data_IF_174332209542
#
_entry.id   IF_174332209542
#
_cell.length_a   1.000
_cell.length_b   1.000
_cell.length_c   1.000
_cell.angle_alpha   90.00
_cell.angle_beta   90.00
_cell.angle_gamma   90.00
#
_symmetry.space_group_name_H-M   'P 1'
#
loop_
_entity.id
_entity.type
_entity.pdbx_description
1 polymer ?
#
# COMPACT_ATOMS: atom_id res chain seq x y z
N UNK A 1 13.06 13.16 20.27
CA UNK A 1 12.26 12.68 21.68
C UNK A 1 11.22 13.37 20.79
N UNK A 2 9.51 12.92 21.32
CA UNK A 2 8.35 13.14 20.52
C UNK A 2 7.48 12.96 22.22
N UNK A 3 6.41 14.06 22.65
CA UNK A 3 5.68 13.97 23.34
C UNK A 3 4.21 14.41 23.03
N UNK A 4 3.47 14.08 22.56
CA UNK A 4 1.92 14.66 22.74
C UNK A 4 1.10 13.82 23.46
N UNK A 5 -0.15 14.22 22.79
CA UNK A 5 -1.46 13.74 22.87
C UNK A 5 -1.53 12.98 21.43
N UNK A 6 -2.02 11.68 21.52
CA UNK A 6 -2.56 10.76 20.40
C UNK A 6 -4.06 10.35 19.87
N UNK A 7 -4.80 10.74 21.26
CA UNK A 7 -5.99 10.29 20.80
C UNK A 7 -6.29 11.59 22.31
N UNK A 8 -7.76 12.38 21.20
CA UNK A 8 -8.75 13.61 22.03
C UNK A 8 -9.65 12.42 22.87
N UNK A 9 -9.99 12.84 24.38
CA UNK A 9 -10.72 11.65 24.89
C UNK A 9 -12.45 12.37 24.28
N UNK A 10 -13.20 11.64 23.68
CA UNK A 10 -14.54 11.41 23.58
C UNK A 10 -15.84 11.19 24.76
N UNK A 11 -16.32 12.03 25.50
CA UNK A 11 -16.85 11.76 26.33
C UNK A 11 -18.97 12.28 25.84
N UNK A 12 -19.33 11.29 25.50
CA UNK A 12 -20.81 11.08 24.83
C UNK A 12 -21.42 10.92 26.38
N UNK A 13 -21.74 12.08 27.08
CA UNK A 13 -22.39 11.70 28.31
C UNK A 13 -23.76 11.75 27.96
N UNK A 14 -24.70 11.72 26.47
CA UNK A 14 -25.96 11.87 26.18
C UNK A 14 -26.75 10.21 25.51
N UNK A 15 -25.83 8.86 25.78
CA UNK A 15 -25.98 7.88 25.18
C UNK A 15 -27.22 6.97 26.24
N UNK A 16 -27.93 7.75 26.37
CA UNK A 16 -29.65 6.83 26.71
C UNK A 16 -30.17 6.85 25.06
N UNK A 17 -29.84 7.46 24.01
CA UNK A 17 -29.78 7.06 22.38
C UNK A 17 -28.50 6.45 22.26
N UNK A 18 -29.33 4.91 21.29
CA UNK A 18 -29.02 3.67 21.13
C UNK A 18 -28.38 4.52 19.47
N UNK A 19 -27.56 5.47 19.60
CA UNK A 19 -26.49 5.58 18.48
C UNK A 19 -25.30 5.19 18.56
N UNK A 20 -25.14 3.97 17.66
CA UNK A 20 -23.74 2.63 17.67
C UNK A 20 -22.01 3.48 17.25
N UNK A 21 -22.21 4.79 16.61
CA UNK A 21 -20.84 5.17 16.43
C UNK A 21 -19.91 6.11 17.12
N UNK A 22 -20.35 6.25 18.54
CA UNK A 22 -19.66 7.55 19.42
C UNK A 22 -18.95 6.64 20.76
N UNK A 23 -18.02 5.37 20.87
CA UNK A 23 -17.04 5.04 21.25
C UNK A 23 -16.37 5.78 22.44
N UNK A 24 -16.69 6.38 23.49
CA UNK A 24 -16.22 7.03 24.37
C UNK A 24 -14.59 6.06 24.63
N UNK A 25 -13.86 7.38 24.36
CA UNK A 25 -12.58 7.32 24.56
C UNK A 25 -11.69 7.72 25.84
N UNK A 26 -10.77 7.28 26.40
CA UNK A 26 -9.74 7.79 27.30
C UNK A 26 -8.92 8.82 26.46
N UNK A 27 -8.72 9.90 26.76
CA UNK A 27 -7.29 10.69 26.55
C UNK A 27 -6.25 9.69 26.87
N UNK A 28 -5.57 9.73 25.48
CA UNK A 28 -4.14 9.02 25.36
C UNK A 28 -3.13 9.93 25.44
N UNK A 29 -1.64 10.15 25.80
CA UNK A 29 -0.82 10.60 25.71
C UNK A 29 0.45 9.67 25.88
N UNK A 30 1.22 9.86 24.80
CA UNK A 30 2.41 9.09 24.42
C UNK A 30 3.71 10.04 24.53
N UNK A 31 5.23 9.32 24.66
CA UNK A 31 6.34 10.30 24.97
C UNK A 31 7.24 8.86 23.83
N UNK A 32 8.02 9.20 23.30
CA UNK A 32 8.78 8.49 22.67
C UNK A 32 10.29 8.75 22.39
N UNK A 33 11.23 8.05 22.15
CA UNK A 33 12.38 8.26 22.45
C UNK A 33 13.48 7.36 20.96
N UNK A 34 14.46 7.92 20.08
CA UNK A 34 15.14 7.43 19.48
C UNK A 34 16.69 7.58 19.74
N UNK A 35 16.82 7.09 20.06
CA UNK A 35 18.99 7.15 19.76
C UNK A 35 19.78 6.16 18.59
N UNK A 36 20.55 6.70 18.19
CA UNK A 36 21.05 6.20 17.05
C UNK A 36 22.01 6.77 16.37
N UNK A 37 22.97 5.70 16.49
CA UNK A 37 24.66 5.28 15.77
C UNK A 37 24.57 5.07 14.50
N UNK A 38 25.27 5.99 14.12
CA UNK A 38 26.08 5.65 12.28
C UNK A 38 25.50 6.95 11.59
N UNK A 39 25.35 6.55 10.55
CA UNK A 39 24.72 7.03 8.82
C UNK A 39 23.67 6.40 8.44
N UNK A 40 23.09 7.27 7.62
CA UNK A 40 21.55 6.96 6.52
C UNK A 40 22.45 5.59 6.06
N UNK A 41 23.36 4.65 5.50
CA UNK A 41 24.08 3.87 5.09
C UNK A 41 24.34 3.07 5.91
N UNK A 42 24.70 2.98 7.22
CA UNK A 42 25.26 1.96 8.39
C UNK A 42 24.86 2.56 9.81
N UNK A 43 23.71 2.38 10.35
CA UNK A 43 23.39 2.91 11.51
C UNK A 43 23.08 1.71 12.51
N UNK A 44 22.78 1.70 13.76
CA UNK A 44 22.02 1.13 14.43
C UNK A 44 21.01 1.93 15.78
N UNK A 45 19.99 2.01 15.40
CA UNK A 45 19.22 2.86 16.21
C UNK A 45 18.58 2.01 17.32
N UNK A 46 18.48 2.23 18.45
CA UNK A 46 17.45 2.22 19.51
C UNK A 46 16.00 2.81 19.99
N UNK A 47 14.99 2.57 19.79
CA UNK A 47 13.68 3.40 19.84
C UNK A 47 13.03 2.51 21.15
N UNK A 48 11.91 3.45 21.74
CA UNK A 48 11.18 3.38 23.25
C UNK A 48 10.15 4.12 22.48
N UNK A 49 8.94 3.53 23.11
CA UNK A 49 7.61 4.10 22.99
C UNK A 49 6.49 3.63 24.08
N UNK A 50 5.54 4.89 24.64
CA UNK A 50 5.21 4.46 25.37
C UNK A 50 3.98 4.90 25.43
N UNK A 51 2.64 4.74 25.27
CA UNK A 51 0.99 5.33 24.75
C UNK A 51 0.29 4.80 26.51
N UNK A 52 -0.21 5.86 27.28
CA UNK A 52 -1.11 5.32 28.16
C UNK A 52 -2.33 6.13 28.39
N UNK A 53 -3.33 5.59 28.41
CA UNK A 53 -5.01 6.14 28.46
C UNK A 53 -4.95 6.52 29.94
N UNK A 54 -5.09 7.77 30.31
CA UNK A 54 -5.47 8.36 31.60
C UNK A 54 -6.80 8.62 32.09
N UNK A 55 -6.70 7.36 33.09
CA UNK A 55 -8.21 7.29 33.08
C UNK A 55 -8.63 8.00 35.09
N UNK A 56 -7.40 8.74 35.52
CA UNK A 56 -7.28 9.29 36.87
C UNK A 56 -8.45 11.01 36.22
N UNK A 57 -8.04 11.24 35.08
CA UNK A 57 -8.88 12.30 35.15
C UNK A 57 -10.45 12.50 34.64
N UNK A 58 -10.90 11.04 34.87
CA UNK A 58 -12.59 10.88 34.62
C UNK A 58 -12.81 10.17 36.15
N UNK A 59 -14.05 11.03 36.32
CA UNK A 59 -15.02 10.40 37.61
C UNK A 59 -15.31 9.14 37.82
N UNK A 60 -14.59 8.42 39.11
CA UNK A 60 -15.61 7.31 39.28
C UNK A 60 -16.59 6.67 38.20
N UNK A 61 -17.70 7.44 38.66
CA UNK A 61 -18.69 7.32 37.98
C UNK A 61 -18.81 7.04 36.53
N UNK A 62 -18.10 7.90 35.81
CA UNK A 62 -18.09 7.74 34.10
C UNK A 62 -17.33 6.59 33.76
N UNK A 63 -16.41 6.18 35.02
CA UNK A 63 -15.22 5.01 34.19
C UNK A 63 -16.38 4.07 34.56
N UNK A 64 -17.33 3.35 34.77
CA UNK A 64 -18.21 3.10 35.05
C UNK A 64 -19.31 2.73 34.02
N UNK A 65 -19.52 4.19 33.34
CA UNK A 65 -20.10 4.75 32.06
C UNK A 65 -19.67 3.97 30.96
N UNK A 66 -18.19 4.21 30.95
CA UNK A 66 -17.37 3.80 29.78
C UNK A 66 -17.15 2.23 28.96
N UNK A 67 -17.77 1.44 30.26
CA UNK A 67 -17.73 -0.15 29.69
C UNK A 67 -16.26 -0.30 29.27
N UNK A 68 -14.79 0.36 28.93
CA UNK A 68 -14.06 0.41 28.64
C UNK A 68 -13.08 0.53 29.12
N UNK A 69 -11.75 -0.65 29.30
CA UNK A 69 -10.89 -0.75 29.90
C UNK A 69 -9.76 0.15 29.77
N UNK A 70 -8.99 1.10 30.68
CA UNK A 70 -7.99 1.87 30.15
C UNK A 70 -6.66 1.19 29.93
N UNK A 71 -6.15 1.35 28.63
CA UNK A 71 -4.74 0.39 27.91
C UNK A 71 -3.88 1.10 28.53
N UNK A 72 -2.68 0.63 28.57
CA UNK A 72 -1.36 0.69 28.41
C UNK A 72 -0.23 -0.10 27.64
N UNK A 73 0.18 0.69 26.50
CA UNK A 73 1.39 0.26 25.31
C UNK A 73 2.54 0.83 25.83
N UNK A 74 3.61 -0.28 25.85
CA UNK A 74 4.95 0.18 25.63
C UNK A 74 6.08 -0.57 24.42
N UNK A 75 6.47 -0.16 23.81
CA UNK A 75 7.23 -0.43 22.20
C UNK A 75 8.93 -0.41 23.05
N UNK A 76 9.39 -1.64 22.60
CA UNK A 76 10.74 -1.23 22.43
C UNK A 76 11.35 -2.14 21.71
N UNK A 77 12.44 -1.14 21.01
CA UNK A 77 12.78 -1.78 19.19
C UNK A 77 14.33 -1.53 19.09
N UNK A 78 14.53 -2.03 17.89
CA UNK A 78 15.78 -1.81 17.25
C UNK A 78 15.47 -1.69 15.70
N UNK A 79 16.63 -1.03 15.25
CA UNK A 79 16.46 -0.99 13.83
C UNK A 79 18.32 -0.48 13.11
N UNK A 80 18.79 -1.73 12.81
CA UNK A 80 20.07 -1.62 11.88
C UNK A 80 20.01 -1.88 10.98
N UNK A 81 21.35 -1.36 9.83
CA UNK A 81 21.65 -1.54 8.77
C UNK A 81 23.27 -1.39 8.51
N UNK A 82 23.54 -2.20 7.88
CA UNK A 82 25.42 -2.15 7.63
C UNK A 82 25.44 -3.12 6.40
N UNK A 83 26.57 -2.40 6.15
CA UNK A 83 26.48 -3.27 4.41
C UNK A 83 28.32 -3.34 4.30
N UNK A 84 28.48 -4.38 4.00
CA UNK A 84 29.63 -5.57 4.24
C UNK A 84 30.10 -5.24 2.83
N UNK A 85 31.57 -5.51 2.58
CA UNK A 85 32.27 -5.40 1.06
C UNK A 85 31.81 -4.90 0.18
N UNK A 86 31.36 -3.68 0.44
CA UNK A 86 30.53 -2.29 -0.89
C UNK A 86 29.35 -2.79 -1.27
N UNK A 87 28.54 -4.27 -1.19
CA UNK A 87 28.07 -5.49 -2.14
C UNK A 87 26.64 -6.20 -0.91
N UNK A 88 27.03 -6.32 0.33
CA UNK A 88 26.20 -7.27 0.90
C UNK A 88 25.51 -5.99 2.32
N UNK A 89 24.53 -6.19 1.97
CA UNK A 89 23.62 -5.43 2.82
C UNK A 89 22.62 -6.56 3.10
N UNK A 90 23.10 -6.00 5.10
CA UNK A 90 22.04 -6.94 6.55
C UNK A 90 21.09 -5.75 6.95
N UNK A 91 20.10 -5.95 6.87
CA UNK A 91 18.79 -4.91 7.88
C UNK A 91 18.25 -6.02 8.73
N UNK A 92 17.92 -5.25 9.87
CA UNK A 92 17.04 -5.76 10.64
C UNK A 92 16.59 -4.91 11.50
N UNK A 93 15.61 -5.14 11.83
CA UNK A 93 14.28 -4.04 12.45
C UNK A 93 13.28 -5.32 13.75
N UNK A 94 13.28 -5.26 15.05
CA UNK A 94 12.87 -6.19 15.79
C UNK A 94 12.38 -5.13 16.51
N UNK A 95 10.96 -5.20 16.91
CA UNK A 95 10.11 -4.98 17.86
C UNK A 95 9.75 -5.62 18.79
N UNK A 96 9.71 -5.30 20.37
CA UNK A 96 8.42 -6.33 21.07
C UNK A 96 7.60 -5.08 21.87
N UNK A 97 6.43 -5.30 21.47
CA UNK A 97 5.34 -4.62 22.43
C UNK A 97 4.76 -5.24 23.63
N UNK A 98 4.89 -4.51 24.50
CA UNK A 98 4.36 -4.86 25.84
C UNK A 98 3.36 -4.27 25.73
N UNK A 99 1.81 -4.80 25.92
CA UNK A 99 0.16 -4.23 26.12
C UNK A 99 -0.67 -4.51 27.34
N UNK A 100 -0.70 -3.77 28.28
CA UNK A 100 -1.69 -4.28 29.48
C UNK A 100 -3.03 -3.21 28.48
N UNK A 101 -3.92 -4.25 28.55
CA UNK A 101 -4.92 -4.24 28.05
C UNK A 101 -5.97 -2.99 29.29
N UNK A 102 -5.98 -3.57 30.61
CA UNK A 102 -7.08 -3.00 31.59
C UNK A 102 -5.83 -2.60 32.98
N UNK A 103 -5.24 -1.31 32.96
CA UNK A 103 -4.61 -1.09 34.37
C UNK A 103 -5.04 -0.85 35.47
N UNK A 104 -6.45 -1.30 35.53
CA UNK A 104 -7.23 -1.74 36.82
C UNK A 104 -7.57 -3.16 37.39
N UNK A 105 -6.78 -4.10 36.17
CA UNK A 105 -7.12 -5.40 36.47
C UNK A 105 -6.16 -5.95 37.97
N UNK A 106 -6.35 -6.66 39.20
CA UNK A 106 -6.11 -6.91 39.84
C UNK A 106 -4.06 -8.07 39.22
N UNK A 107 -3.32 -7.84 40.23
CA UNK A 107 -2.02 -8.39 39.81
C UNK A 107 -1.79 -9.86 40.38
N UNK A 108 -2.86 -10.55 40.36
CA UNK A 108 -3.10 -11.65 41.35
C UNK A 108 -2.90 -12.65 40.36
N UNK A 109 -2.83 -13.19 39.14
CA UNK A 109 -2.59 -14.13 38.15
C UNK A 109 -1.98 -14.00 36.75
N UNK A 110 -0.66 -13.75 36.32
CA UNK A 110 -0.13 -13.47 35.58
C UNK A 110 -0.09 -14.40 34.47
N UNK A 111 -0.68 -14.61 33.23
CA UNK A 111 -0.34 -15.48 32.35
C UNK A 111 0.97 -16.22 32.34
N UNK A 112 1.42 -17.11 31.77
CA UNK A 112 3.08 -17.71 31.79
C UNK A 112 3.73 -17.43 30.58
N UNK A 113 2.99 -16.13 30.20
CA UNK A 113 3.69 -15.67 28.45
C UNK A 113 5.12 -14.70 28.98
N UNK A 114 5.65 -14.60 30.46
CA UNK A 114 6.60 -13.91 30.80
C UNK A 114 7.25 -14.11 31.71
N UNK A 115 8.88 -14.46 31.27
CA UNK A 115 8.92 -14.89 32.02
C UNK A 115 9.65 -13.63 33.86
N UNK A 116 10.25 -14.69 34.97
CA UNK A 116 9.78 -13.83 35.84
C UNK A 116 10.90 -11.96 35.47
N UNK A 117 12.18 -12.51 34.66
CA UNK A 117 12.98 -11.82 34.72
C UNK A 117 13.01 -10.11 33.73
N UNK A 118 11.67 -10.62 33.25
CA UNK A 118 10.74 -9.87 31.92
C UNK A 118 10.27 -9.03 32.93
N UNK A 119 9.21 -9.42 33.66
CA UNK A 119 8.42 -9.18 34.68
C UNK A 119 8.88 -7.85 35.70
N UNK A 120 9.98 -8.21 36.28
CA UNK A 120 11.11 -7.47 37.11
C UNK A 120 11.27 -6.16 36.35
N UNK A 121 11.50 -6.31 35.18
CA UNK A 121 12.40 -5.32 34.66
C UNK A 121 10.62 -4.59 33.56
N UNK A 122 10.15 -4.98 33.13
CA UNK A 122 8.79 -4.41 32.49
C UNK A 122 8.12 -4.13 33.33
N UNK A 123 7.85 -4.24 34.87
CA UNK A 123 6.78 -3.95 35.57
C UNK A 123 7.02 -2.25 36.37
N UNK A 124 8.58 -2.02 35.82
CA UNK A 124 9.24 -0.67 36.34
C UNK A 124 8.17 0.28 35.14
N UNK A 125 8.18 0.12 33.97
CA UNK A 125 7.55 0.97 32.92
C UNK A 125 6.62 0.87 32.50
N UNK A 126 5.92 -0.16 33.03
CA UNK A 126 4.31 -0.29 32.92
C UNK A 126 3.75 -0.87 33.64
N UNK A 127 2.04 -0.80 34.20
CA UNK A 127 1.46 -1.57 34.93
C UNK A 127 1.48 -2.95 34.62
N UNK A 128 1.76 -4.13 34.86
CA UNK A 128 2.02 -5.17 35.08
C UNK A 128 0.58 -6.01 35.24
N UNK A 129 -0.30 -6.89 34.83
CA UNK A 129 -1.26 -7.77 35.37
C UNK A 129 -1.68 -8.94 34.43
N UNK A 130 -2.67 -9.02 34.99
CA UNK A 130 -2.96 -10.34 34.07
C UNK A 130 -3.74 -10.41 32.69
N UNK A 131 -3.97 -9.24 32.54
CA UNK A 131 -4.48 -8.90 31.24
C UNK A 131 -3.10 -8.00 30.14
N UNK A 132 -2.05 -8.15 30.32
CA UNK A 132 -0.57 -8.09 30.10
C UNK A 132 0.46 -8.91 29.45
N UNK A 133 0.09 -8.52 27.91
CA UNK A 133 0.95 -9.31 26.66
C UNK A 133 1.79 -8.86 26.26
N UNK A 134 3.51 -9.79 25.85
CA UNK A 134 4.45 -9.23 24.56
C UNK A 134 3.87 -10.14 23.66
N UNK A 135 4.10 -9.19 23.00
CA UNK A 135 4.12 -9.83 21.32
C UNK A 135 5.57 -9.11 20.47
N UNK A 136 6.25 -9.93 19.52
CA UNK A 136 7.01 -9.54 18.66
C UNK A 136 6.82 -9.36 17.42
N UNK A 137 7.32 -8.24 16.63
CA UNK A 137 7.38 -8.21 15.38
C UNK A 137 8.59 -7.95 14.89
N UNK A 138 8.89 -8.35 13.72
CA UNK A 138 10.21 -7.73 13.18
C UNK A 138 10.68 -8.96 11.75
N UNK A 139 11.21 -7.93 11.08
CA UNK A 139 12.10 -8.08 10.10
C UNK A 139 13.50 -8.60 9.97
N UNK A 140 14.26 -9.31 8.82
CA UNK A 140 14.83 -9.40 8.90
C UNK A 140 15.65 -9.53 7.52
N UNK A 141 16.63 -8.78 6.43
CA UNK A 141 16.97 -8.61 5.21
C UNK A 141 18.49 -8.78 5.11
N UNK A 142 18.65 -9.74 3.88
CA UNK A 142 20.12 -9.94 3.19
C UNK A 142 20.18 -9.25 1.98
N UNK A 143 20.79 -8.35 1.45
CA UNK A 143 20.88 -8.44 -0.19
C UNK A 143 22.34 -8.06 -0.95
N UNK A 144 22.41 -9.05 -1.46
CA UNK A 144 23.78 -8.79 -2.56
C UNK A 144 23.45 -8.08 -3.66
N UNK A 145 24.05 -6.41 -3.76
CA UNK A 145 24.57 -6.53 -5.27
C UNK A 145 25.14 -6.07 -5.64
N UNK A 146 25.44 -6.13 -6.91
CA UNK A 146 26.43 -6.29 -7.84
C UNK A 146 25.92 -5.38 -9.04
N UNK A 147 27.14 -4.97 -10.56
CA UNK A 147 26.65 -4.52 -11.03
C UNK A 147 25.71 -5.01 -12.48
N UNK A 148 25.64 -6.59 -12.28
CA UNK A 148 24.95 -7.52 -12.91
C UNK A 148 23.63 -7.81 -12.64
N UNK A 149 23.44 -8.19 -11.40
CA UNK A 149 23.07 -8.64 -10.70
C UNK A 149 22.27 -8.36 -9.07
N UNK A 150 21.22 -8.71 -8.82
CA UNK A 150 21.59 -8.85 -7.12
C UNK A 150 20.44 -9.57 -6.78
N UNK A 151 20.61 -10.22 -5.72
CA UNK A 151 19.19 -11.16 -4.69
C UNK A 151 19.64 -10.73 -3.41
N UNK A 152 18.51 -10.89 -2.96
CA UNK A 152 17.81 -10.39 -1.42
C UNK A 152 16.90 -11.74 -0.72
N UNK A 153 17.21 -11.71 0.27
CA UNK A 153 16.29 -12.44 1.35
C UNK A 153 15.53 -11.91 2.24
N UNK A 154 14.55 -11.69 2.38
CA UNK A 154 14.13 -11.01 3.54
C UNK A 154 12.50 -11.53 4.07
N UNK A 155 12.91 -11.89 5.48
CA UNK A 155 12.26 -12.60 6.45
C UNK A 155 11.25 -11.15 7.18
N UNK A 156 10.15 -11.47 7.47
CA UNK A 156 9.22 -10.81 7.92
C UNK A 156 8.30 -11.29 9.24
N UNK A 157 8.28 -11.29 10.38
CA UNK A 157 7.10 -11.78 11.54
C UNK A 157 6.59 -11.30 11.96
N UNK A 158 5.26 -10.80 12.60
CA UNK A 158 4.59 -10.21 13.32
C UNK A 158 3.37 -11.44 13.89
N UNK A 159 3.92 -11.31 15.13
CA UNK A 159 2.91 -12.19 16.16
C UNK A 159 1.68 -12.18 16.29
N UNK A 160 0.91 -12.87 16.60
CA UNK A 160 -0.37 -12.69 16.66
C UNK A 160 -0.87 -11.76 18.14
N UNK A 161 -2.11 -10.67 17.68
CA UNK A 161 -2.30 -9.62 18.70
C UNK A 161 -1.19 -8.72 18.94
N UNK A 162 -0.09 -8.39 17.96
CA UNK A 162 0.60 -7.47 18.04
C UNK A 162 -0.43 -6.12 17.70
N UNK A 163 -0.27 -5.63 18.64
CA UNK A 163 -0.22 -4.07 19.05
C UNK A 163 0.32 -2.90 19.33
N UNK A 164 0.66 -1.58 19.10
CA UNK A 164 1.30 -0.45 19.04
C UNK A 164 0.65 0.67 18.86
N UNK A 165 0.10 1.40 19.91
CA UNK A 165 -0.27 2.85 19.95
C UNK A 165 0.39 4.21 18.93
N UNK A 166 1.53 3.77 18.58
CA UNK A 166 2.26 4.03 17.61
C UNK A 166 2.06 4.48 16.65
N UNK A 167 1.09 3.36 16.10
CA UNK A 167 0.94 3.06 14.94
C UNK A 167 -0.77 2.98 14.69
N UNK A 168 -1.53 3.29 13.78
CA UNK A 168 -2.84 3.63 13.94
C UNK A 168 -3.32 1.53 13.42
N UNK A 169 -2.61 1.22 12.14
CA UNK A 169 -3.20 -0.53 11.64
C UNK A 169 -1.89 -0.66 11.88
N UNK A 170 -1.89 -2.34 11.96
CA UNK A 170 -1.00 -3.31 11.58
C UNK A 170 -1.32 -4.63 11.23
N UNK A 171 -1.37 -4.71 10.75
CA UNK A 171 -2.04 -6.59 10.23
C UNK A 171 -0.74 -7.42 11.16
N UNK A 172 -1.50 -8.03 11.94
CA UNK A 172 -0.63 -8.95 12.66
C UNK A 172 -0.94 -10.59 12.80
N UNK A 173 -0.39 -11.50 12.98
CA UNK A 173 -0.79 -12.75 12.80
C UNK A 173 -0.07 -13.11 11.54
N UNK A 174 1.36 -12.67 11.21
CA UNK A 174 1.39 -13.07 9.94
C UNK A 174 3.38 -13.51 9.87
N UNK A 175 3.59 -14.66 9.24
CA UNK A 175 4.93 -14.41 8.39
C UNK A 175 4.84 -14.58 7.06
N UNK A 176 5.83 -13.84 6.67
CA UNK A 176 6.59 -13.78 5.63
C UNK A 176 7.80 -14.05 5.11
N UNK A 177 8.78 -14.83 4.09
CA UNK A 177 9.46 -15.08 3.48
C UNK A 177 9.41 -14.90 1.87
N UNK A 178 10.32 -13.88 1.32
CA UNK A 178 10.41 -13.26 0.03
C UNK A 178 12.10 -13.46 -0.08
N UNK A 179 12.18 -13.87 -1.79
CA UNK A 179 13.04 -13.90 -2.22
C UNK A 179 13.18 -13.14 -3.22
N UNK A 180 14.16 -12.00 -3.91
CA UNK A 180 14.20 -11.36 -5.04
C UNK A 180 15.21 -11.14 -5.56
N UNK A 181 15.12 -11.09 -6.94
CA UNK A 181 16.62 -10.91 -7.69
C UNK A 181 15.72 -9.91 -8.68
N UNK A 182 17.71 -10.04 -9.57
CA UNK A 182 17.49 -8.58 -10.52
C UNK A 182 19.07 -9.43 -11.65
N UNK A 183 18.56 -9.45 -12.96
CA UNK A 183 19.67 -9.31 -13.74
C UNK A 183 19.81 -8.27 -14.66
N UNK A 184 20.99 -7.78 -14.99
CA UNK A 184 21.24 -6.64 -15.89
C UNK A 184 21.81 -6.81 -16.96
N UNK A 185 21.64 -7.16 -18.07
CA UNK A 185 22.27 -8.34 -19.25
C UNK A 185 22.36 -6.56 -20.36
N UNK A 186 23.30 -6.80 -21.33
CA UNK A 186 23.79 -6.20 -22.07
C UNK A 186 23.67 -4.82 -21.98
N UNK A 187 24.37 -4.46 -21.51
CA UNK A 187 24.77 -3.10 -20.74
C UNK A 187 23.32 -2.24 -20.89
N UNK A 188 22.43 -3.04 -20.12
CA UNK A 188 21.15 -2.45 -19.14
C UNK A 188 20.22 -2.48 -20.50
N UNK A 189 20.26 -3.27 -21.68
CA UNK A 189 19.61 -3.20 -22.47
C UNK A 189 18.34 -4.27 -22.13
N UNK A 190 19.00 -5.16 -21.09
CA UNK A 190 17.96 -6.27 -20.86
C UNK A 190 17.87 -6.37 -19.60
N UNK A 191 17.23 -6.45 -18.47
CA UNK A 191 16.81 -5.88 -17.12
C UNK A 191 15.74 -7.02 -16.52
N UNK A 192 16.22 -8.24 -16.39
CA UNK A 192 14.92 -9.09 -15.53
C UNK A 192 14.67 -8.65 -13.74
N UNK A 193 13.91 -8.80 -13.29
CA UNK A 193 13.32 -8.67 -11.71
C UNK A 193 12.34 -9.76 -11.73
N UNK A 194 12.46 -9.91 -10.88
CA UNK A 194 11.44 -11.26 -10.02
C UNK A 194 11.66 -11.18 -8.36
N UNK A 195 10.64 -11.58 -7.98
CA UNK A 195 10.24 -11.97 -6.57
C UNK A 195 9.53 -12.87 -6.29
N UNK A 196 9.76 -13.86 -5.20
CA UNK A 196 8.88 -14.72 -4.88
C UNK A 196 8.66 -15.24 -3.23
N UNK A 197 7.05 -15.20 -2.62
CA UNK A 197 6.83 -15.09 -1.52
C UNK A 197 6.12 -15.98 -0.83
N UNK A 198 6.07 -15.93 0.09
CA UNK A 198 5.49 -17.32 0.93
C UNK A 198 5.27 -16.71 2.00
N UNK A 199 3.85 -16.49 2.57
CA UNK A 199 2.99 -15.76 3.44
C UNK A 199 2.00 -16.64 3.83
N UNK A 200 2.22 -16.84 5.18
CA UNK A 200 0.77 -17.66 6.10
C UNK A 200 1.02 -16.53 7.66
N UNK A 201 -0.21 -16.97 7.70
CA UNK A 201 -1.17 -16.30 9.21
C UNK A 201 -1.58 -17.50 10.05
N UNK A 202 -2.06 -17.26 10.97
CA UNK A 202 -2.56 -18.41 12.00
C UNK A 202 -1.34 -18.80 12.95
N UNK A 203 -0.12 -18.56 13.06
CA UNK A 203 0.66 -18.45 13.39
C UNK A 203 1.18 -19.59 15.26
N UNK A 204 0.09 -19.04 15.64
CA UNK A 204 -0.49 -19.78 16.60
C UNK A 204 -1.61 -20.87 16.83
N UNK A 205 -1.78 -21.39 15.79
CA UNK A 205 -3.56 -21.86 15.45
C UNK A 205 -4.20 -21.99 16.10
N UNK A 206 -4.68 -20.50 16.72
CA UNK A 206 -5.84 -20.47 17.67
C UNK A 206 -6.95 -19.35 16.79
N UNK A 207 -6.49 -18.87 15.46
CA UNK A 207 -7.54 -18.82 14.49
C UNK A 207 -8.29 -19.50 14.27
N UNK A 208 -9.44 -19.43 13.72
CA UNK A 208 -10.71 -20.97 13.26
C UNK A 208 -10.18 -21.12 11.59
N UNK A 209 -9.47 -19.53 11.41
CA UNK A 209 -8.85 -20.46 9.48
C UNK A 209 -7.16 -20.01 9.18
N UNK A 210 -6.74 -20.91 8.49
CA UNK A 210 -5.18 -20.35 8.46
C UNK A 210 -5.32 -20.10 6.69
N UNK A 211 -4.33 -19.15 6.53
CA UNK A 211 -4.20 -19.18 4.96
C UNK A 211 -2.84 -18.44 4.79
N UNK A 212 -2.54 -19.64 3.71
CA UNK A 212 -1.17 -19.41 3.05
C UNK A 212 -1.43 -18.85 1.37
N UNK A 213 -0.36 -18.04 1.01
CA UNK A 213 -0.25 -17.39 -0.19
C UNK A 213 1.15 -17.58 -0.66
N UNK A 214 1.07 -17.92 -1.84
CA UNK A 214 2.25 -17.95 -3.09
C UNK A 214 1.61 -16.54 -3.66
N UNK A 215 2.69 -15.86 -3.55
CA UNK A 215 3.46 -14.51 -4.72
C UNK A 215 4.11 -14.41 -5.11
N UNK A 216 4.52 -14.57 -6.19
CA UNK A 216 5.87 -14.16 -7.42
C UNK A 216 4.89 -12.96 -8.67
N UNK A 217 6.35 -12.40 -8.70
CA UNK A 217 6.30 -11.64 -9.94
C UNK A 217 7.65 -11.77 -10.48
N UNK A 218 6.95 -11.68 -11.86
CA UNK A 218 8.47 -11.51 -12.66
C UNK A 218 8.16 -10.51 -13.84
N UNK A 219 9.45 -9.48 -14.20
CA UNK A 219 9.11 -8.25 -15.03
C UNK A 219 10.33 -8.35 -15.70
N UNK A 220 10.33 -7.88 -16.78
CA UNK A 220 11.72 -8.05 -18.06
C UNK A 220 11.07 -6.76 -18.57
N UNK A 221 12.39 -5.74 -18.72
CA UNK A 221 12.56 -4.71 -19.56
C UNK A 221 13.59 -4.67 -20.67
N UNK A 222 13.28 -4.86 -21.95
CA UNK A 222 13.95 -5.43 -23.01
C UNK A 222 13.64 -3.73 -23.59
N UNK A 223 15.59 -3.25 -24.03
CA UNK A 223 15.32 -1.99 -24.31
C UNK A 223 16.40 -2.45 -26.09
N UNK A 224 15.53 -1.85 -26.90
CA UNK A 224 15.74 -2.21 -28.26
C UNK A 224 16.22 -0.62 -28.72
N UNK A 225 17.54 -1.35 -28.89
CA UNK A 225 18.30 0.27 -29.37
C UNK A 225 17.62 1.35 -28.26
N UNK A 226 18.25 2.74 -28.77
CA UNK A 226 17.94 4.10 -28.15
C UNK A 226 16.08 4.55 -28.29
N UNK A 227 15.56 3.95 -28.76
CA UNK A 227 14.06 4.29 -29.85
C UNK A 227 12.88 3.43 -29.26
N UNK A 228 13.28 1.86 -28.96
CA UNK A 228 12.33 1.21 -28.59
C UNK A 228 12.20 -0.02 -27.59
N UNK A 229 11.79 -0.24 -27.19
CA UNK A 229 11.51 -1.73 -26.11
C UNK A 229 9.81 -2.43 -25.73
N UNK A 230 10.65 -3.35 -24.95
CA UNK A 230 9.37 -4.16 -24.42
C UNK A 230 9.58 -3.88 -22.68
N UNK A 231 8.49 -3.71 -22.28
CA UNK A 231 8.01 -3.95 -20.67
C UNK A 231 6.64 -5.55 -21.06
N UNK A 232 6.89 -6.55 -20.24
CA UNK A 232 6.88 -7.65 -19.51
C UNK A 232 6.37 -8.07 -18.32
N UNK A 233 5.78 -8.38 -17.78
CA UNK A 233 5.24 -8.14 -16.61
C UNK A 233 4.02 -9.38 -16.30
N UNK A 234 4.43 -10.79 -15.68
CA UNK A 234 4.27 -11.93 -15.01
C UNK A 234 3.90 -11.74 -13.54
N UNK A 235 2.59 -11.97 -13.34
CA UNK A 235 2.32 -11.86 -11.24
C UNK A 235 1.09 -13.01 -11.36
N UNK A 236 1.56 -13.74 -9.90
CA UNK A 236 0.36 -14.71 -9.65
C UNK A 236 0.54 -14.59 -8.17
N UNK A 237 -0.84 -14.91 -7.53
CA UNK A 237 -1.12 -14.80 -6.49
C UNK A 237 -2.09 -15.44 -5.49
N UNK A 238 -1.40 -16.90 -5.30
CA UNK A 238 -2.52 -17.71 -5.18
C UNK A 238 -2.68 -17.90 -3.53
N UNK A 239 -4.14 -17.74 -3.01
CA UNK A 239 -4.35 -18.35 -1.51
C UNK A 239 -4.84 -19.49 -1.22
N UNK A 240 -4.22 -20.29 -0.41
CA UNK A 240 -4.88 -21.30 0.33
C UNK A 240 -5.72 -21.28 1.68
N UNK A 241 -6.61 -21.12 1.96
CA UNK A 241 -6.87 -20.92 3.35
C UNK A 241 -8.13 -22.11 3.77
N UNK A 242 -7.13 -22.54 4.60
CA UNK A 242 -7.97 -23.77 5.50
C UNK A 242 -8.99 -23.99 7.20
N UNK A 243 -9.81 -24.44 7.25
CA UNK A 243 -10.44 -24.06 8.28
C UNK A 243 -9.08 -24.78 9.49
N UNK A 244 -9.35 -24.21 11.01
CA UNK A 244 -7.88 -24.45 11.28
C UNK A 244 -8.43 -25.25 12.84
N UNK A 245 -9.83 -26.11 12.56
CA UNK A 245 -10.26 -26.76 13.66
C UNK A 245 -10.44 -28.33 12.94
N UNK A 246 -9.67 -28.98 13.37
CA UNK A 246 -9.65 -30.58 13.07
C UNK A 246 -10.69 -31.23 12.84
N UNK A 247 -11.39 -30.80 12.83
CA UNK A 247 -13.15 -31.51 12.99
C UNK A 247 -13.92 -31.32 11.73
N UNK A 248 -13.42 -30.23 11.09
CA UNK A 248 -14.15 -29.24 9.66
C UNK A 248 -13.52 -29.81 8.53
N UNK A 249 -14.37 -30.85 8.03
CA UNK A 249 -13.98 -31.36 6.52
C UNK A 249 -13.82 -30.29 5.17
N UNK A 250 -12.42 -30.89 4.58
CA UNK A 250 -12.64 -30.07 3.37
C UNK A 250 -13.16 -29.24 2.93
N UNK A 251 -14.67 -29.49 3.01
CA UNK A 251 -15.69 -28.77 2.87
C UNK A 251 -15.51 -27.04 2.77
N UNK A 252 -14.97 -26.87 3.65
CA UNK A 252 -14.64 -25.21 4.36
C UNK A 252 -13.37 -24.70 3.74
N UNK A 253 -12.58 -25.37 2.77
CA UNK A 253 -11.30 -25.16 2.36
C UNK A 253 -11.81 -23.60 0.73
N UNK A 254 -11.27 -22.45 0.90
CA UNK A 254 -11.06 -21.40 0.00
C UNK A 254 -9.45 -21.07 -0.56
N UNK A 255 -9.61 -21.51 -1.74
CA UNK A 255 -8.30 -21.52 -2.91
C UNK A 255 -8.98 -20.75 -3.94
N UNK A 256 -8.04 -19.58 -3.84
CA UNK A 256 -8.63 -18.55 -4.77
C UNK A 256 -7.17 -18.24 -5.88
N UNK A 257 -6.55 -18.26 -7.02
CA UNK A 257 -5.69 -17.90 -7.68
C UNK A 257 -5.92 -16.50 -8.93
N UNK A 258 -4.57 -16.07 -8.46
CA UNK A 258 -5.01 -14.83 -9.71
C UNK A 258 -3.57 -14.40 -10.44
N UNK A 259 -3.95 -14.25 -11.61
CA UNK A 259 -2.70 -14.48 -12.46
C UNK A 259 -2.94 -12.75 -13.25
N UNK A 260 -1.96 -12.18 -13.62
CA UNK A 260 -2.03 -11.31 -14.17
C UNK A 260 -0.92 -11.16 -15.45
N UNK A 261 -1.08 -10.78 -16.38
CA UNK A 261 0.13 -10.49 -17.58
C UNK A 261 0.02 -9.52 -18.20
N UNK A 262 0.85 -8.57 -18.30
CA UNK A 262 1.26 -7.28 -18.97
C UNK A 262 2.21 -7.50 -19.92
N UNK A 263 1.90 -7.10 -21.40
CA UNK A 263 2.79 -6.58 -22.35
C UNK A 263 2.57 -5.37 -22.94
N UNK A 264 3.55 -4.82 -23.04
CA UNK A 264 3.59 -3.13 -23.26
C UNK A 264 4.72 -2.88 -24.51
N UNK A 265 5.43 -2.99 -25.47
CA UNK A 265 6.26 -2.36 -26.66
C UNK A 265 5.64 -1.34 -26.78
N UNK A 266 6.51 -0.57 -27.26
CA UNK A 266 7.10 0.65 -27.03
C UNK A 266 7.56 1.03 -28.33
N UNK A 267 7.19 2.46 -28.84
CA UNK A 267 8.31 2.75 -30.11
C UNK A 267 8.50 4.20 -29.74
N UNK A 268 9.65 5.12 -29.94
CA UNK A 268 9.83 6.39 -29.43
C UNK A 268 10.67 6.81 -30.71
N UNK A 269 10.30 8.47 -31.94
CA UNK A 269 11.07 8.44 -33.06
C UNK A 269 11.24 10.19 -33.03
N UNK A 270 11.46 10.68 -33.42
CA UNK A 270 11.65 12.24 -34.02
C UNK A 270 12.88 12.64 -33.71
N UNK A 271 13.06 14.04 -33.37
CA UNK A 271 13.99 14.48 -33.73
C UNK A 271 14.39 15.99 -32.03
N UNK A 272 15.54 16.74 -32.07
CA UNK A 272 15.61 17.62 -30.81
C UNK A 272 13.72 18.04 -30.47
N UNK A 273 13.44 18.60 -31.66
CA UNK A 273 12.27 19.63 -31.74
C UNK A 273 10.70 19.08 -31.84
N UNK A 274 10.56 17.68 -32.13
CA UNK A 274 9.36 16.99 -32.06
C UNK A 274 9.76 15.70 -31.50
N UNK A 275 9.18 15.30 -30.59
CA UNK A 275 9.10 13.77 -30.22
C UNK A 275 8.07 12.81 -30.26
N UNK A 276 7.98 11.64 -30.93
CA UNK A 276 6.66 10.82 -30.92
C UNK A 276 7.16 9.93 -30.19
N UNK A 277 5.79 9.30 -29.70
CA UNK A 277 5.63 7.89 -28.88
C UNK A 277 4.86 7.07 -29.35
N UNK A 278 4.45 5.65 -29.49
CA UNK A 278 3.63 5.16 -29.45
C UNK A 278 3.69 3.77 -28.94
N UNK A 279 2.58 3.42 -28.15
CA UNK A 279 2.91 2.31 -26.92
C UNK A 279 1.75 1.69 -27.19
N UNK A 280 1.92 -0.17 -27.30
CA UNK A 280 0.48 -0.73 -26.74
C UNK A 280 0.54 -1.06 -25.58
N UNK A 281 -0.29 -1.85 -25.37
CA UNK A 281 -0.60 -2.28 -23.37
C UNK A 281 -1.63 -3.00 -24.13
N UNK A 282 -1.12 -4.40 -23.35
CA UNK A 282 -1.95 -5.69 -23.35
C UNK A 282 -1.71 -5.88 -22.09
N UNK A 283 -3.08 -6.17 -21.10
CA UNK A 283 -3.00 -6.53 -19.89
C UNK A 283 -4.19 -7.48 -19.86
N UNK A 284 -4.43 -8.29 -18.84
CA UNK A 284 -5.29 -9.89 -18.37
C UNK A 284 -4.65 -10.18 -17.27
N UNK A 285 -6.08 -10.05 -16.41
CA UNK A 285 -5.96 -10.62 -15.24
C UNK A 285 -7.35 -11.71 -15.12
N UNK A 286 -6.44 -13.03 -14.46
CA UNK A 286 -7.97 -14.03 -14.42
C UNK A 286 -7.86 -14.51 -12.81
N UNK A 287 -9.05 -14.18 -12.53
CA UNK A 287 -9.50 -15.02 -11.07
C UNK A 287 -9.31 -16.55 -11.44
N UNK A 288 -9.04 -17.25 -10.79
CA UNK A 288 -9.84 -18.56 -10.55
C UNK A 288 -9.71 -19.40 -9.17
N UNK A 289 -11.40 -19.27 -9.06
CA UNK A 289 -11.76 -20.26 -8.03
C UNK A 289 -11.64 -21.98 -7.77
N UNK A 290 -10.79 -22.37 -7.00
CA UNK A 290 -10.54 -23.62 -6.62
C UNK A 290 -11.19 -24.15 -5.39
N UNK A 291 -12.13 -23.78 -4.92
CA UNK A 291 -12.64 -23.94 -3.35
C UNK A 291 -13.65 -24.92 -3.86
N UNK A 292 -13.39 -26.20 -2.72
CA UNK A 292 -14.02 -27.00 -3.46
C UNK A 292 -15.69 -27.15 -3.10
N UNK A 293 -16.07 -26.03 -2.47
CA UNK A 293 -17.37 -25.88 -2.10
C UNK A 293 -18.47 -24.54 -3.36
N UNK A 294 -17.36 -23.61 -3.81
CA UNK A 294 -17.73 -22.91 -4.99
C UNK A 294 -16.58 -22.97 -5.96
N UNK A 295 -15.76 -23.87 -6.63
CA UNK A 295 -15.51 -24.05 -7.56
C UNK A 295 -16.07 -23.19 -8.85
N UNK A 296 -15.29 -22.59 -9.06
CA UNK A 296 -15.74 -21.73 -10.30
C UNK A 296 -16.64 -20.28 -9.97
N UNK A 297 -17.52 -20.11 -9.26
CA UNK A 297 -17.91 -19.09 -8.82
C UNK A 297 -17.73 -17.64 -8.55
N UNK A 298 -16.27 -17.54 -8.46
CA UNK A 298 -15.95 -16.31 -8.33
C UNK A 298 -14.72 -16.11 -9.31
N UNK A 299 -15.26 -17.05 -10.71
CA UNK A 299 -14.17 -17.69 -11.98
C UNK A 299 -14.60 -15.75 -12.33
N UNK A 300 -13.42 -15.04 -13.14
CA UNK A 300 -13.50 -13.76 -13.59
C UNK A 300 -12.07 -13.28 -14.50
N UNK A 301 -12.19 -12.69 -15.42
CA UNK A 301 -11.18 -12.95 -16.47
C UNK A 301 -11.57 -11.14 -16.67
N UNK A 302 -10.40 -10.25 -16.38
CA UNK A 302 -10.67 -8.89 -17.45
C UNK A 302 -9.01 -8.88 -18.41
N UNK A 303 -9.24 -8.55 -19.44
CA UNK A 303 -8.42 -7.88 -20.63
C UNK A 303 -9.12 -6.56 -20.59
N UNK A 304 -7.63 -5.76 -21.33
CA UNK A 304 -7.38 -4.28 -21.59
C UNK A 304 -6.46 -4.44 -22.19
N UNK A 305 -6.86 -3.62 -23.97
CA UNK A 305 -5.85 -3.17 -24.29
C UNK A 305 -6.00 -2.16 -24.85
N UNK A 306 -4.70 -1.10 -24.93
CA UNK A 306 -4.58 0.24 -25.02
C UNK A 306 -3.70 0.72 -25.90
N UNK A 307 -3.99 1.12 -27.14
CA UNK A 307 -2.92 2.07 -28.10
C UNK A 307 -2.94 3.04 -27.98
N UNK A 308 -1.70 4.08 -27.50
CA UNK A 308 -1.61 5.29 -27.38
C UNK A 308 -0.37 6.11 -28.55
N UNK A 309 -0.62 6.86 -29.18
CA UNK A 309 0.08 7.64 -29.58
C UNK A 309 -0.07 9.10 -29.30
N UNK A 310 1.43 10.06 -29.07
CA UNK A 310 1.70 10.86 -28.50
C UNK A 310 3.02 11.58 -29.46
N UNK A 311 2.65 13.27 -29.69
CA UNK A 311 3.38 14.01 -30.42
C UNK A 311 3.79 14.95 -29.62
N UNK A 312 5.00 15.15 -28.95
CA UNK A 312 5.69 16.53 -28.38
C UNK A 312 6.49 17.35 -29.54
N UNK A 313 5.52 18.40 -29.20
CA UNK A 313 5.83 19.63 -29.90
C UNK A 313 7.21 20.96 -28.95
N UNK A 314 8.57 20.42 -29.77
CA UNK A 314 9.14 21.18 -27.88
C UNK A 314 9.11 22.95 -28.30
N UNK A 315 9.36 22.82 -29.38
CA UNK A 315 9.66 24.59 -29.16
C UNK A 315 8.10 25.47 -29.65
N UNK A 316 7.12 24.22 -29.56
CA UNK A 316 6.03 24.90 -29.34
C UNK A 316 5.28 24.69 -27.66
N UNK A 317 6.04 24.09 -27.38
CA UNK A 317 5.55 23.66 -26.55
C UNK A 317 3.82 22.94 -25.99
N UNK A 318 3.39 22.35 -27.25
CA UNK A 318 2.49 21.24 -27.29
C UNK A 318 2.45 20.28 -26.88
N UNK A 319 1.60 19.23 -26.76
CA UNK A 319 1.68 17.62 -27.18
C UNK A 319 0.29 17.51 -27.39
N UNK A 320 -0.13 16.60 -27.77
CA UNK A 320 -1.04 15.76 -28.75
C UNK A 320 -0.53 15.05 -28.61
N UNK A 321 -2.67 13.59 -28.26
CA UNK A 321 -2.33 12.28 -27.70
C UNK A 321 -3.45 11.85 -28.62
N UNK A 322 -3.62 10.53 -29.03
CA UNK A 322 -4.11 9.74 -29.45
C UNK A 322 -4.34 8.69 -28.56
N UNK A 323 -5.88 7.73 -28.21
CA UNK A 323 -5.74 6.35 -27.46
C UNK A 323 -6.63 5.99 -28.03
N UNK A 324 -6.65 4.48 -28.14
CA UNK A 324 -8.24 3.53 -28.61
C UNK A 324 -7.57 2.67 -27.53
N UNK A 325 -8.95 2.38 -26.74
CA UNK A 325 -8.82 1.37 -25.79
C UNK A 325 -9.72 0.46 -26.17
N UNK A 326 -9.64 -1.03 -25.41
CA UNK A 326 -10.84 -1.93 -25.63
C UNK A 326 -10.21 -2.60 -23.91
N UNK A 327 -12.01 -2.74 -23.11
CA UNK A 327 -11.53 -3.45 -21.82
C UNK A 327 -13.07 -4.46 -21.81
N UNK A 328 -11.97 -5.78 -21.68
CA UNK A 328 -13.41 -6.42 -21.51
C UNK A 328 -13.77 -7.15 -19.98
N UNK A 329 -14.54 -7.36 -19.86
CA UNK A 329 -14.47 -8.26 -18.59
C UNK A 329 -15.76 -9.39 -18.43
N UNK A 330 -15.24 -10.64 -17.97
CA UNK A 330 -16.09 -11.80 -18.02
C UNK A 330 -16.44 -12.16 -16.61
N UNK A 331 -17.39 -11.88 -15.88
CA UNK A 331 -17.47 -12.74 -14.55
C UNK A 331 -18.69 -13.69 -14.32
N UNK A 332 -18.46 -14.79 -14.31
CA UNK A 332 -19.41 -16.07 -15.09
C UNK A 332 -19.95 -15.72 -16.08
N UNK A 333 -21.41 -15.64 -15.98
CA UNK A 333 -21.63 -15.56 -17.82
C UNK A 333 -21.94 -14.04 -17.93
N UNK A 334 -21.95 -13.11 -17.64
CA UNK A 334 -21.62 -11.49 -17.74
C UNK A 334 -20.28 -11.06 -18.11
N UNK A 335 -20.81 -10.73 -19.57
CA UNK A 335 -19.69 -10.10 -20.74
C UNK A 335 -19.62 -8.88 -20.37
N UNK A 336 -18.92 -8.02 -19.92
CA UNK A 336 -18.97 -6.15 -20.28
C UNK A 336 -17.98 -5.91 -21.19
N UNK A 337 -18.18 -5.63 -21.99
CA UNK A 337 -16.81 -4.32 -22.48
C UNK A 337 -17.36 -3.38 -22.85
N UNK A 338 -15.84 -2.34 -22.83
CA UNK A 338 -16.02 -0.87 -23.04
C UNK A 338 -14.70 -0.43 -23.92
N UNK A 339 -15.16 -0.17 -25.75
CA UNK A 339 -14.47 0.61 -26.36
C UNK A 339 -14.83 1.70 -26.39
N UNK A 340 -13.58 2.15 -26.63
CA UNK A 340 -13.54 4.18 -27.33
C UNK A 340 -12.15 4.50 -27.35
N UNK A 341 -12.05 5.91 -27.05
CA UNK A 341 -11.12 6.47 -27.96
C UNK A 341 -10.88 7.41 -26.73
N UNK A 342 -9.74 8.15 -26.76
CA UNK A 342 -9.30 9.53 -25.80
C UNK A 342 -8.37 10.26 -26.75
N UNK A 343 -8.45 11.64 -26.33
CA UNK A 343 -7.34 12.62 -26.92
C UNK A 343 -6.91 13.61 -25.96
N UNK A 344 -5.95 14.13 -26.20
CA UNK A 344 -4.99 14.52 -25.28
C UNK A 344 -4.68 15.31 -25.58
N UNK A 345 -4.74 16.94 -25.26
CA UNK A 345 -4.24 18.35 -25.62
C UNK A 345 -3.13 18.72 -24.18
N UNK A 346 -2.25 19.16 -24.68
CA UNK A 346 -1.17 19.86 -23.36
C UNK A 346 -0.73 20.90 -24.26
N UNK A 347 -0.71 21.72 -23.22
CA UNK A 347 0.13 23.90 -23.57
C UNK A 347 1.58 23.49 -22.31
N UNK A 348 2.34 24.28 -22.60
CA UNK A 348 3.30 24.53 -21.68
C UNK A 348 3.52 26.19 -22.09
N UNK A 349 3.04 27.53 -21.40
CA UNK A 349 3.73 28.41 -21.23
C UNK A 349 4.73 28.85 -20.12
N UNK A 350 5.96 28.97 -21.00
CA UNK A 350 6.90 29.48 -19.93
C UNK A 350 7.06 30.55 -18.89
N UNK A 351 6.39 31.61 -19.29
CA UNK A 351 5.56 33.00 -19.02
C UNK A 351 4.91 33.30 -18.70
N UNK A 352 3.67 33.41 -18.16
CA UNK A 352 4.08 32.99 -16.44
C UNK A 352 4.16 31.47 -16.93
N UNK A 353 4.90 30.43 -15.97
CA UNK A 353 5.23 29.21 -15.59
C UNK A 353 3.74 28.41 -15.37
N UNK A 354 3.07 28.00 -16.73
CA UNK A 354 1.76 27.10 -16.48
C UNK A 354 1.12 26.07 -17.28
N UNK A 355 0.98 24.99 -16.98
CA UNK A 355 0.47 23.70 -18.00
C UNK A 355 -0.79 23.56 -17.80
N UNK A 356 -1.23 23.54 -18.95
CA UNK A 356 -2.66 23.09 -19.31
C UNK A 356 -2.79 21.94 -20.06
N UNK A 357 -4.06 21.07 -19.59
CA UNK A 357 -4.21 19.49 -20.16
C UNK A 357 -5.11 19.20 -20.10
N UNK A 358 -5.87 18.70 -21.22
CA UNK A 358 -7.17 18.35 -21.22
C UNK A 358 -6.95 17.33 -22.16
N UNK A 359 -7.78 16.43 -21.65
CA UNK A 359 -7.87 14.73 -21.53
C UNK A 359 -9.47 14.48 -21.87
N UNK A 360 -9.71 13.83 -22.81
CA UNK A 360 -11.27 13.87 -22.94
C UNK A 360 -11.63 12.05 -23.75
N UNK A 361 -12.28 11.57 -22.94
CA UNK A 361 -12.47 9.87 -24.18
C UNK A 361 -14.12 10.09 -24.04
N UNK A 362 -14.33 8.76 -25.02
CA UNK A 362 -15.55 8.36 -25.53
C UNK A 362 -15.39 7.00 -25.33
N UNK A 363 -16.39 6.48 -24.42
CA UNK A 363 -16.59 4.60 -24.65
C UNK A 363 -17.67 4.06 -24.54
N UNK A 364 -18.08 3.18 -25.88
CA UNK A 364 -19.39 2.46 -26.02
C UNK A 364 -19.28 1.20 -24.96
N UNK A 365 -20.11 1.01 -24.32
CA UNK A 365 -20.31 -0.17 -23.30
C UNK A 365 -21.10 -0.87 -24.06
N UNK A 366 -20.80 -2.39 -23.71
CA UNK A 366 -21.91 -3.51 -23.86
C UNK A 366 -21.76 -4.39 -23.04
N UNK A 367 -22.95 -4.77 -22.88
CA UNK A 367 -22.99 -6.09 -21.91
C UNK A 367 -23.42 -7.54 -22.54
N UNK A 368 -22.91 -8.75 -22.26
CA UNK A 368 -23.34 -9.70 -23.53
C UNK A 368 -23.57 -9.61 -24.78
N UNK A 369 -22.84 -8.90 -25.19
CA UNK A 369 -22.59 -8.43 -26.82
C UNK A 369 -24.00 -7.33 -27.24
N UNK A 370 -24.55 -7.15 -26.34
CA UNK A 370 -25.88 -6.43 -26.66
C UNK A 370 -25.22 -4.76 -26.28
N UNK A 371 -25.12 -3.53 -26.83
CA UNK A 371 -24.85 -2.15 -26.64
C UNK A 371 -25.91 -1.79 -25.05
N UNK A 372 -25.23 -1.42 -24.53
CA UNK A 372 -25.94 -0.83 -22.85
C UNK A 372 -25.44 0.63 -22.65
N UNK A 373 -24.76 1.59 -23.75
CA UNK A 373 -24.85 3.00 -23.33
C UNK A 373 -23.19 3.31 -24.09
N UNK A 374 -23.27 4.43 -23.08
CA UNK A 374 -21.97 4.86 -23.29
C UNK A 374 -21.48 5.85 -22.26
N UNK A 375 -20.08 5.96 -22.04
CA UNK A 375 -19.25 6.82 -20.83
C UNK A 375 -18.28 8.17 -21.57
N UNK A 376 -18.22 9.51 -21.10
CA UNK A 376 -17.94 10.17 -21.29
C UNK A 376 -16.71 10.38 -20.10
N UNK A 377 -15.42 10.98 -20.94
CA UNK A 377 -14.86 11.24 -18.98
C UNK A 377 -14.15 12.61 -20.34
N UNK A 378 -13.77 13.74 -19.30
CA UNK A 378 -13.21 14.78 -19.85
C UNK A 378 -12.76 15.92 -18.81
N UNK A 379 -11.03 15.71 -18.80
CA UNK A 379 -10.23 16.44 -17.18
C UNK A 379 -9.71 16.93 -18.25
N UNK A 380 -10.06 18.21 -16.76
CA UNK A 380 -8.60 19.55 -17.25
C UNK A 380 -7.93 20.18 -16.16
N UNK A 381 -6.63 19.96 -16.46
CA UNK A 381 -5.76 19.99 -15.30
C UNK A 381 -4.64 21.12 -15.65
N UNK A 382 -4.79 22.08 -14.74
CA UNK A 382 -3.82 23.36 -15.38
C UNK A 382 -3.32 22.82 -13.89
N UNK A 383 -1.48 23.93 -14.01
CA UNK A 383 -0.93 23.70 -12.51
C UNK A 383 -0.49 25.50 -13.08
N UNK A 384 -0.03 25.82 -12.39
CA UNK A 384 0.23 26.86 -12.39
C UNK A 384 1.60 27.26 -11.31
N UNK A 385 3.03 27.88 -11.82
CA UNK A 385 4.08 27.38 -10.80
C UNK A 385 4.34 29.29 -10.57
N UNK A 386 3.62 29.69 -9.39
CA UNK A 386 3.15 30.88 -9.02
C UNK A 386 4.69 31.51 -8.76
N UNK A 387 5.71 30.63 -8.30
CA UNK A 387 7.39 31.12 -7.85
C UNK A 387 7.86 30.07 -7.68
N UNK A 388 9.44 29.77 -7.12
CA UNK A 388 10.06 28.62 -6.74
C UNK A 388 9.27 27.87 -5.57
N UNK A 389 9.17 27.96 -4.41
CA UNK A 389 8.26 27.45 -3.52
C UNK A 389 6.72 27.02 -3.58
N UNK A 390 5.83 28.15 -4.68
CA UNK A 390 4.69 28.14 -4.81
C UNK A 390 3.66 27.51 -5.87
N UNK A 391 3.35 26.57 -5.96
CA UNK A 391 2.80 26.15 -7.27
C UNK A 391 1.22 25.66 -6.54
N UNK A 392 -0.04 26.25 -7.74
CA UNK A 392 -1.22 26.01 -7.57
C UNK A 392 -1.74 25.62 -8.61
N UNK A 393 -2.48 24.46 -8.77
CA UNK A 393 -3.01 22.72 -10.06
C UNK A 393 -4.57 23.42 -9.53
N UNK A 394 -5.40 23.21 -10.55
CA UNK A 394 -6.82 23.02 -10.77
C UNK A 394 -6.95 21.44 -11.49
N UNK A 395 -8.04 21.00 -10.97
CA UNK A 395 -8.66 19.99 -12.03
C UNK A 395 -10.39 20.03 -11.95
N UNK A 396 -10.65 20.27 -13.24
CA UNK A 396 -11.82 19.97 -13.60
C UNK A 396 -12.37 18.39 -13.97
N UNK A 397 -12.73 17.88 -13.55
CA UNK A 397 -13.57 16.71 -14.38
C UNK A 397 -14.87 16.33 -14.29
N UNK A 398 -15.55 15.71 -15.79
CA UNK A 398 -16.80 15.74 -16.23
C UNK A 398 -16.85 14.48 -16.57
N UNK A 399 -17.56 13.63 -15.81
CA UNK A 399 -18.04 12.54 -15.73
C UNK A 399 -19.50 12.01 -16.16
N UNK A 400 -19.91 11.60 -17.59
CA UNK A 400 -21.15 11.50 -17.75
C UNK A 400 -21.11 9.23 -18.17
N UNK A 401 -22.20 8.85 -17.91
CA UNK A 401 -22.66 7.41 -18.04
C UNK A 401 -24.15 7.52 -18.44
N UNK A 402 -24.28 6.55 -19.13
CA UNK A 402 -25.56 6.52 -19.79
C UNK A 402 -25.65 5.12 -19.85
N UNK A 403 -26.34 4.36 -19.16
CA UNK A 403 -26.46 2.69 -19.25
C UNK A 403 -27.36 2.26 -18.97
N UNK A 404 -28.39 1.44 -19.59
CA UNK A 404 -29.35 0.43 -19.29
C UNK A 404 -29.09 -0.51 -18.43
N UNK A 405 -28.45 -1.23 -17.81
CA UNK A 405 -28.42 -1.87 -16.59
C UNK A 405 -27.87 -1.64 -15.91
N UNK A 406 -27.05 -0.05 -15.80
CA UNK A 406 -26.42 0.14 -14.38
C UNK A 406 -26.60 2.00 -14.45
N UNK A 407 -26.37 2.11 -12.95
CA UNK A 407 -26.85 3.96 -12.83
C UNK A 407 -26.29 4.38 -13.73
N UNK A 408 -27.31 5.34 -14.08
CA UNK A 408 -27.08 6.21 -14.86
C UNK A 408 -26.42 7.62 -13.98
N UNK A 409 -25.22 8.32 -14.50
CA UNK A 409 -25.00 9.66 -13.42
C UNK A 409 -24.39 10.65 -14.85
N UNK A 410 -24.10 11.79 -13.82
CA UNK A 410 -24.08 13.43 -15.06
C UNK A 410 -23.42 13.67 -13.60
N UNK A 411 -21.91 14.12 -13.64
CA UNK A 411 -21.14 14.66 -12.42
C UNK A 411 -19.96 15.57 -13.03
N UNK A 412 -20.06 16.87 -12.08
CA UNK A 412 -18.88 17.72 -12.65
C UNK A 412 -17.89 18.04 -11.06
N UNK A 413 -16.95 17.33 -11.15
CA UNK A 413 -16.09 17.31 -10.23
C UNK A 413 -14.28 18.52 -10.00
N UNK A 414 -14.82 19.43 -9.13
CA UNK A 414 -13.28 20.23 -8.77
C UNK A 414 -12.71 20.68 -7.99
N UNK A 415 -11.39 20.19 -8.48
CA UNK A 415 -10.47 20.25 -6.98
C UNK A 415 -8.95 21.15 -7.57
N UNK A 416 -8.73 21.77 -5.72
CA UNK A 416 -7.59 23.38 -6.21
C UNK A 416 -6.89 22.61 -4.90
N UNK A 417 -5.32 22.85 -5.60
CA UNK A 417 -4.51 21.95 -4.79
C UNK A 417 -3.08 23.47 -4.79
N UNK A 418 -2.75 23.87 -3.50
CA UNK A 418 -1.89 24.85 -3.37
C UNK A 418 -0.78 24.10 -2.54
N UNK A 419 0.18 23.97 -2.95
CA UNK A 419 1.52 23.23 -3.19
C UNK A 419 2.74 24.46 -2.40
N UNK A 420 3.37 24.21 -1.21
CA UNK A 420 4.39 25.78 -0.76
C UNK A 420 5.29 24.55 -0.12
N UNK A 421 6.68 24.40 -0.41
CA UNK A 421 7.76 24.27 -0.03
C UNK A 421 8.37 25.25 0.67
N UNK A 422 8.92 24.16 1.90
CA UNK A 422 9.48 25.02 2.92
C UNK A 422 10.66 25.00 2.58
N UNK A 423 11.23 24.26 2.27
CA UNK A 423 12.54 24.02 1.68
C UNK A 423 13.36 24.35 0.68
N UNK A 424 14.08 24.96 0.06
CA UNK A 424 14.67 24.98 -1.12
C UNK A 424 15.28 23.73 -1.73
N UNK A 425 14.76 23.69 -2.76
CA UNK A 425 15.37 22.11 -3.17
C UNK A 425 17.07 22.53 -4.04
N UNK A 426 17.40 23.53 -4.14
CA UNK A 426 18.74 24.08 -4.60
C UNK A 426 19.53 24.46 -2.74
N UNK A 427 19.38 23.13 -2.51
CA UNK A 427 20.98 23.32 -1.65
C UNK A 427 22.35 23.52 -2.35
N UNK A 428 22.94 24.79 -2.26
CA UNK A 428 24.05 25.01 -2.56
C UNK A 428 25.21 24.13 -1.58
N UNK A 429 25.30 22.95 -2.14
CA UNK A 429 26.64 22.98 -1.49
C UNK A 429 27.88 23.62 -2.10
N UNK A 430 27.98 24.35 -1.41
CA UNK A 430 29.45 25.63 -1.42
C UNK A 430 30.33 24.12 -1.43
N UNK A 431 31.24 24.29 -2.79
CA UNK A 431 32.71 23.40 -2.24
C UNK A 431 33.04 24.65 -1.40
N UNK A 432 33.72 24.05 -0.75
CA UNK A 432 34.71 23.89 -0.35
C UNK A 432 35.91 23.25 0.07
#
# INVERSE_FOLDING_TARGET
AMYGEIKTPNYNLDTLAFQSDLISNYKRLAYGLKFGLGKERNHFDLFYFKGRDHYKLIDAQEIYITQLPPPENLVIGTDARFIFLKKLTASFNLNMSILTNNQLAREDTLQDDLSESIRKVVGSFITANNTTRACLAGEAGLQWQDKYFNIGLHFKRIDPKYRSFGIHYILDDLENYTVNGGLRLLKNHLNFNGNLGLQRNNLKHIRRNTSERLIYNISSNIILKSNGGLNLTYSNFAIDQRAGLVMLNDTFRFVQNTSVISVSPFYSWGNEKTKQNLQFSFNTSQVKDLSPTSEGLSDGQTQSQILNYRINLKEKEWSFGLGVQRNRNVYRDIESERIGGNIHLGKTLKKPEVQVTLQTGYNILTQNGAKDGFAINSVLNTSWKLNKRTSLSFLVAYLKKSSIQSRKYDEIRFSTNLSYNLLDSNGNRKKN
#
